data_IF_440304328913
#
_entry.id   IF_440304328913
#
_cell.length_a   1.000
_cell.length_b   1.000
_cell.length_c   1.000
_cell.angle_alpha   90.00
_cell.angle_beta   90.00
_cell.angle_gamma   90.00
#
_symmetry.space_group_name_H-M   'P 1'
#
loop_
_entity.id
_entity.type
_entity.pdbx_description
1 polymer ?
#
# COMPACT_ATOMS: atom_id res chain seq x y z
N UNK A 1 -11.44 18.95 5.05
CA UNK A 1 -10.68 17.72 4.82
C UNK A 1 -8.78 18.09 4.19
N UNK A 2 -8.23 18.68 4.98
CA UNK A 2 -6.97 19.22 4.74
C UNK A 2 -6.05 18.23 4.56
N UNK A 3 -5.76 18.26 2.59
CA UNK A 3 -4.75 17.47 1.64
C UNK A 3 -4.38 16.38 2.23
N UNK A 4 -3.98 15.43 2.27
CA UNK A 4 -2.26 15.13 3.27
C UNK A 4 -1.64 15.31 2.28
N UNK A 5 -2.00 15.30 0.92
CA UNK A 5 -1.16 15.59 0.07
C UNK A 5 -0.10 16.22 -0.03
N UNK A 6 -0.13 17.53 0.75
CA UNK A 6 0.66 19.21 1.58
C UNK A 6 2.05 18.06 2.39
N UNK A 7 0.89 17.66 3.16
CA UNK A 7 2.45 16.74 3.78
C UNK A 7 3.15 15.70 3.09
N UNK A 8 3.23 15.40 1.62
CA UNK A 8 3.83 14.57 1.10
C UNK A 8 4.62 15.24 -0.17
N UNK A 9 5.76 16.21 -0.16
CA UNK A 9 6.25 16.57 -1.45
C UNK A 9 6.73 15.78 -2.57
N UNK A 10 5.57 14.92 -3.47
CA UNK A 10 5.72 14.58 -4.18
C UNK A 10 6.44 15.24 -5.80
N UNK A 11 6.47 16.81 -5.69
CA UNK A 11 6.62 17.59 -6.93
C UNK A 11 5.65 18.07 -7.56
N UNK A 12 4.37 17.61 -7.18
CA UNK A 12 3.09 17.41 -8.00
C UNK A 12 2.89 18.75 -8.14
N UNK A 13 2.61 19.22 -9.46
CA UNK A 13 1.84 20.20 -10.03
C UNK A 13 0.65 20.11 -10.21
N UNK A 14 -0.56 20.22 -8.74
CA UNK A 14 -2.25 19.86 -9.36
C UNK A 14 -2.73 20.56 -10.36
N UNK A 15 -2.42 21.72 -10.97
CA UNK A 15 -2.95 22.14 -12.11
C UNK A 15 -2.91 21.28 -13.05
N UNK A 16 -1.60 21.26 -13.44
CA UNK A 16 -1.44 20.25 -14.74
C UNK A 16 -1.66 18.71 -14.71
N UNK A 17 -1.75 17.95 -13.08
CA UNK A 17 -2.02 16.97 -12.90
C UNK A 17 -3.52 16.32 -13.28
N UNK A 18 -4.55 17.46 -13.51
CA UNK A 18 -5.79 17.46 -14.00
C UNK A 18 -5.73 16.83 -15.50
N UNK A 19 -4.99 16.91 -16.36
CA UNK A 19 -5.45 16.51 -17.25
C UNK A 19 -4.10 15.17 -17.90
N UNK A 20 -3.60 14.76 -16.68
CA UNK A 20 -2.50 13.84 -17.09
C UNK A 20 -3.22 12.21 -16.57
N UNK A 21 -2.59 11.41 -17.16
CA UNK A 21 -3.62 10.03 -16.77
C UNK A 21 -2.83 9.51 -15.42
N UNK A 22 -3.44 8.83 -14.93
CA UNK A 22 -2.66 8.18 -13.58
C UNK A 22 -1.45 8.00 -13.87
N UNK A 23 -0.96 7.10 -15.17
CA UNK A 23 -0.11 6.40 -15.54
C UNK A 23 0.84 7.07 -15.49
N UNK A 24 0.66 8.78 -16.32
CA UNK A 24 1.58 9.80 -16.53
C UNK A 24 2.19 10.52 -15.42
N UNK A 25 1.55 10.39 -14.18
CA UNK A 25 1.54 10.46 -12.87
C UNK A 25 2.46 9.96 -12.32
N UNK A 26 2.58 8.20 -12.29
CA UNK A 26 3.82 7.12 -12.23
C UNK A 26 4.52 7.38 -12.42
N UNK A 27 4.52 7.63 -13.52
CA UNK A 27 6.03 7.27 -14.30
C UNK A 27 6.61 9.16 -14.24
N UNK A 28 5.73 9.57 -14.26
CA UNK A 28 6.30 11.11 -13.97
C UNK A 28 7.42 11.36 -12.32
N UNK A 29 6.11 10.77 -11.15
CA UNK A 29 7.13 10.43 -10.14
C UNK A 29 8.21 9.36 -10.00
N UNK A 30 8.18 8.14 -10.56
CA UNK A 30 9.13 7.54 -11.04
C UNK A 30 10.55 7.85 -11.43
N UNK A 31 10.57 8.59 -12.93
CA UNK A 31 11.22 9.42 -13.33
C UNK A 31 12.66 10.09 -12.80
N UNK A 32 11.52 11.04 -11.64
CA UNK A 32 12.02 12.40 -10.98
C UNK A 32 12.50 11.95 -9.78
N UNK A 33 11.59 10.96 -8.89
CA UNK A 33 11.84 10.55 -7.51
C UNK A 33 12.31 9.12 -7.44
N UNK A 34 12.41 8.49 -8.52
CA UNK A 34 12.63 6.96 -8.03
C UNK A 34 11.63 6.03 -7.32
N UNK A 35 11.80 4.62 -8.05
CA UNK A 35 10.67 3.36 -7.24
C UNK A 35 10.05 3.85 -5.74
N UNK A 36 11.41 3.98 -4.43
CA UNK A 36 10.73 3.77 -3.67
C UNK A 36 9.59 4.98 -3.34
N UNK A 37 9.70 6.57 -3.99
CA UNK A 37 9.17 7.40 -4.05
C UNK A 37 7.60 7.34 -4.64
N UNK A 38 7.70 6.23 -6.00
CA UNK A 38 6.51 6.04 -6.49
C UNK A 38 5.70 4.83 -5.36
N UNK A 39 6.24 3.77 -4.83
CA UNK A 39 5.94 2.98 -4.02
C UNK A 39 4.98 3.76 -3.13
N UNK A 40 5.91 4.56 -2.46
CA UNK A 40 5.01 5.39 -1.46
C UNK A 40 3.54 5.91 -1.40
N UNK A 41 4.04 6.84 -2.74
CA UNK A 41 2.55 7.52 -3.93
C UNK A 41 1.19 7.04 -3.86
N UNK A 42 1.63 5.16 -3.91
CA UNK A 42 0.81 4.23 -4.37
C UNK A 42 0.45 3.58 -3.29
N UNK A 43 1.26 3.36 -2.19
CA UNK A 43 0.40 3.64 -0.46
C UNK A 43 -0.46 4.26 -0.04
N UNK A 44 -0.02 5.91 -0.28
CA UNK A 44 -0.99 6.90 0.00
C UNK A 44 -2.07 6.61 -0.45
N UNK A 45 -1.87 6.73 -2.00
CA UNK A 45 -3.46 6.55 -2.85
C UNK A 45 -4.58 5.16 -2.58
N UNK A 46 -3.57 4.30 -1.84
CA UNK A 46 -4.49 3.13 -1.73
C UNK A 46 -4.92 3.56 0.22
N UNK A 47 -4.41 4.31 0.76
CA UNK A 47 -4.96 4.32 2.34
C UNK A 47 -5.85 5.55 2.10
N UNK A 48 -5.88 6.84 1.06
CA UNK A 48 -7.06 7.20 0.78
C UNK A 48 -8.28 7.34 0.28
N UNK A 49 -7.95 5.82 -0.62
CA UNK A 49 -9.44 5.36 -1.16
C UNK A 49 -9.89 4.06 -0.12
N UNK A 50 -8.77 3.61 0.87
CA UNK A 50 -9.63 2.93 2.02
C UNK A 50 -10.16 3.92 2.98
N UNK A 51 -10.06 4.87 3.17
CA UNK A 51 -10.06 5.54 3.99
C UNK A 51 -11.73 5.95 3.25
N UNK A 52 -11.94 6.20 2.39
CA UNK A 52 -13.52 6.72 1.60
C UNK A 52 -14.17 5.59 1.77
N UNK A 53 -13.74 4.26 1.67
CA UNK A 53 -14.53 3.21 1.57
C UNK A 53 -14.99 3.06 3.07
N UNK A 54 -14.30 3.60 4.34
CA UNK A 54 -15.01 2.94 5.44
C UNK A 54 -15.59 4.24 5.50
N UNK A 55 -15.86 5.40 5.10
CA UNK A 55 -16.71 6.50 5.50
C UNK A 55 -18.17 5.83 4.54
N UNK A 56 -18.13 5.49 3.34
CA UNK A 56 -18.83 4.61 2.42
C UNK A 56 -19.99 3.89 3.22
N UNK A 57 -19.14 3.17 4.01
CA UNK A 57 -19.63 2.15 4.56
C UNK A 57 -20.06 2.73 6.48
N UNK A 58 -20.40 3.54 6.33
CA UNK A 58 -21.06 4.17 7.45
C UNK A 58 -19.43 4.21 8.93
N UNK A 59 -18.91 3.93 8.65
CA UNK A 59 -17.18 4.43 9.73
C UNK A 59 -16.68 5.47 9.82
N UNK A 60 -16.45 5.88 10.52
CA UNK A 60 -15.75 7.26 10.92
C UNK A 60 -14.71 7.65 9.93
N UNK A 61 -14.15 8.60 9.57
CA UNK A 61 -12.71 9.04 7.94
C UNK A 61 -11.82 9.30 9.43
N UNK A 62 -11.06 8.41 9.40
CA UNK A 62 -9.41 8.55 10.05
C UNK A 62 -8.88 10.02 9.94
N UNK A 63 -8.49 10.72 10.86
CA UNK A 63 -7.49 12.12 10.65
C UNK A 63 -7.09 11.75 9.91
N UNK A 64 -6.32 12.77 9.04
CA UNK A 64 -5.01 13.05 8.56
C UNK A 64 -3.84 12.81 9.14
N UNK A 65 -3.47 13.13 10.14
CA UNK A 65 -2.65 12.90 10.99
C UNK A 65 -2.43 11.34 11.43
N UNK A 66 -3.48 10.74 11.51
CA UNK A 66 -3.54 9.12 11.81
C UNK A 66 -3.66 8.33 10.70
N UNK A 67 -3.34 9.15 9.55
CA UNK A 67 -3.26 8.22 8.14
C UNK A 67 -2.34 8.35 7.94
N UNK A 68 -1.46 9.40 8.11
CA UNK A 68 0.13 10.07 7.62
C UNK A 68 1.00 9.29 9.25
N UNK A 69 0.84 8.78 10.38
CA UNK A 69 1.32 7.75 11.68
C UNK A 69 1.60 6.55 11.25
N UNK A 70 -0.24 6.21 10.52
CA UNK A 70 -0.30 4.80 10.21
C UNK A 70 0.51 4.60 8.76
N UNK A 71 0.81 5.43 7.86
CA UNK A 71 1.50 5.28 6.99
C UNK A 71 2.72 5.23 6.75
N UNK A 72 3.38 6.23 7.82
CA UNK A 72 4.92 5.95 7.95
C UNK A 72 5.35 4.57 8.93
N UNK A 73 4.34 3.98 9.78
CA UNK A 73 4.65 2.69 10.14
C UNK A 73 4.65 1.41 8.79
N UNK A 74 3.25 1.47 8.56
CA UNK A 74 3.60 0.49 7.17
C UNK A 74 4.47 0.46 6.15
N UNK A 75 5.01 2.04 5.98
CA UNK A 75 5.99 1.71 4.94
C UNK A 75 7.32 1.06 5.89
N UNK A 76 7.39 1.56 7.68
CA UNK A 76 8.36 0.99 7.74
C UNK A 76 8.86 -0.42 8.10
N UNK A 77 7.37 -0.90 8.19
CA UNK A 77 7.01 -2.97 8.41
C UNK A 77 7.90 -3.32 7.42
N UNK A 78 7.01 -2.70 5.91
CA UNK A 78 7.48 -3.24 4.38
C UNK A 78 8.73 -3.29 3.75
N UNK A 79 9.19 -2.67 4.70
CA UNK A 79 11.05 -1.67 4.29
C UNK A 79 11.50 -3.30 4.66
N UNK A 80 11.63 -3.25 6.29
CA UNK A 80 12.05 -4.44 7.11
C UNK A 80 11.64 -5.83 6.97
N UNK A 81 10.10 -6.27 6.51
CA UNK A 81 10.17 -7.23 5.78
C UNK A 81 10.74 -7.45 4.02
N UNK A 82 10.78 -6.43 3.67
CA UNK A 82 11.46 -6.51 2.08
C UNK A 82 12.83 -7.08 2.72
N UNK A 83 13.25 -6.61 3.53
CA UNK A 83 15.05 -6.88 3.87
C UNK A 83 15.02 -8.13 4.46
N UNK A 84 14.09 -8.62 5.40
CA UNK A 84 13.79 -10.17 5.33
C UNK A 84 13.44 -11.03 4.73
N UNK A 85 12.81 -10.54 3.57
CA UNK A 85 12.62 -11.52 2.51
C UNK A 85 14.12 -11.45 1.42
N UNK A 86 14.69 -10.49 1.36
CA UNK A 86 16.06 -10.75 0.63
C UNK A 86 17.50 -12.12 1.18
N UNK A 87 16.88 -12.00 2.97
CA UNK A 87 17.74 -12.87 3.62
C UNK A 87 17.59 -14.62 3.53
N UNK A 88 16.05 -14.39 3.41
CA UNK A 88 15.32 -15.86 3.35
C UNK A 88 15.21 -16.93 2.07
N UNK A 89 15.76 -15.94 1.01
CA UNK A 89 15.78 -16.88 -0.30
C UNK A 89 17.14 -17.47 -0.56
N UNK A 90 18.14 -17.35 0.13
CA UNK A 90 19.45 -18.37 0.11
C UNK A 90 19.12 -19.64 1.18
N UNK A 91 18.11 -20.03 1.49
CA UNK A 91 18.12 -21.88 1.70
C UNK A 91 16.56 -22.23 1.63
N UNK A 92 15.98 -21.79 0.90
CA UNK A 92 14.39 -22.76 0.63
C UNK A 92 14.47 -23.33 -0.27
N UNK A 93 14.82 -24.90 0.36
CA UNK A 93 14.56 -26.23 -0.16
C UNK A 93 12.96 -26.25 -1.08
N UNK A 94 12.50 -26.90 -2.40
CA UNK A 94 11.71 -26.56 -2.80
C UNK A 94 10.44 -26.86 -1.83
N UNK A 95 9.13 -26.02 -1.81
CA UNK A 95 7.87 -26.79 -1.02
C UNK A 95 7.15 -28.27 -1.66
N UNK A 96 6.94 -28.55 -0.79
CA UNK A 96 6.63 -30.11 -1.20
C UNK A 96 5.27 -29.78 -1.69
N UNK A 97 4.74 -30.14 -2.43
CA UNK A 97 3.19 -30.06 -2.70
C UNK A 97 2.43 -30.48 -1.51
N UNK A 98 1.92 -29.57 -1.21
CA UNK A 98 0.47 -30.14 -0.18
C UNK A 98 -0.76 -30.43 -0.74
N UNK A 99 -0.81 -31.71 -1.07
CA UNK A 99 -2.26 -32.16 -1.56
C UNK A 99 -3.03 -31.66 -1.05
N UNK A 100 -4.00 -30.72 -1.20
CA UNK A 100 -5.76 -30.57 -0.59
C UNK A 100 -6.46 -31.66 -0.10
N UNK A 101 -6.76 -31.70 0.70
CA UNK A 101 -7.64 -32.53 2.05
C UNK A 101 -8.50 -31.80 2.21
N UNK A 102 -9.70 -32.82 1.99
CA UNK A 102 -11.61 -32.57 2.38
C UNK A 102 -11.28 -32.23 3.63
N UNK A 103 -11.89 -31.61 4.47
CA UNK A 103 -12.27 -31.50 5.88
C UNK A 103 -12.96 -32.72 6.22
N UNK A 104 -12.52 -33.64 6.93
CA UNK A 104 -13.47 -34.80 7.44
C UNK A 104 -14.69 -34.75 7.88
N UNK A 105 -15.43 -35.20 7.85
CA UNK A 105 -17.07 -34.53 7.90
C UNK A 105 -17.40 -35.90 9.03
N UNK A 106 -16.78 -35.94 10.27
CA UNK A 106 -17.73 -36.38 11.59
C UNK A 106 -18.37 -36.16 12.32
N UNK A 107 -19.51 -36.46 11.97
CA UNK A 107 -20.83 -36.93 12.49
C UNK A 107 -21.79 -36.00 12.89
N UNK A 108 -22.76 -35.61 12.44
CA UNK A 108 -24.21 -35.15 12.77
C UNK A 108 -24.85 -36.60 12.58
N UNK A 109 -24.88 -36.90 14.60
CA UNK A 109 -26.12 -37.78 14.78
C UNK A 109 -27.76 -37.16 14.73
#
# INVERSE_FOLDING_TARGET
MQISWELFDFGLNFPQMKTWLFQDILLNIYCHHGKNRMQLFLVLCWSIWCNRNKIAHGQQARLPMDTYTWYLNYLREFQTAQQQSTSAFSTQSAPKPTKWQLPSIHGYK
#
